data_IF_198959460172
#
_entry.id   IF_198959460172
#
_cell.length_a   1.000
_cell.length_b   1.000
_cell.length_c   1.000
_cell.angle_alpha   90.00
_cell.angle_beta   90.00
_cell.angle_gamma   90.00
#
_symmetry.space_group_name_H-M   'P 1'
#
loop_
_entity.id
_entity.type
_entity.pdbx_description
1 polymer ?
#
# COMPACT_ATOMS: atom_id res chain seq x y z
N UNK A 1 -10.33 -17.49 61.20
CA UNK A 1 -10.38 -17.17 59.83
C UNK A 1 -9.41 -17.50 58.90
N UNK A 2 -9.49 -18.16 58.13
CA UNK A 2 -8.04 -18.91 57.41
C UNK A 2 -8.46 -18.04 55.65
N UNK A 3 -7.53 -16.72 55.41
CA UNK A 3 -7.51 -16.37 54.11
C UNK A 3 -7.12 -17.24 52.94
N UNK A 4 -7.34 -18.17 52.19
CA UNK A 4 -6.74 -19.01 51.18
C UNK A 4 -6.66 -17.98 49.93
N UNK A 5 -5.54 -17.44 50.11
CA UNK A 5 -5.82 -16.49 48.51
C UNK A 5 -4.89 -17.27 47.53
N UNK A 6 -5.75 -18.01 46.75
CA UNK A 6 -4.78 -19.15 45.51
C UNK A 6 -5.24 -17.74 44.24
N UNK A 7 -3.72 -17.28 43.80
CA UNK A 7 -3.75 -16.63 42.74
C UNK A 7 -2.98 -17.19 42.11
N UNK A 8 -3.58 -17.64 40.95
CA UNK A 8 -2.98 -18.36 39.96
C UNK A 8 -2.47 -17.46 38.41
N UNK A 9 -1.31 -17.32 38.69
CA UNK A 9 -0.66 -16.83 37.83
C UNK A 9 -0.60 -17.17 36.22
N UNK A 10 -1.72 -17.40 36.06
CA UNK A 10 -1.31 -18.00 34.17
C UNK A 10 -0.34 -17.28 33.38
N UNK A 11 0.82 -17.41 33.56
CA UNK A 11 1.92 -16.67 32.78
C UNK A 11 1.68 -17.39 31.50
N UNK A 12 0.77 -16.82 30.63
CA UNK A 12 0.70 -17.44 29.12
C UNK A 12 2.11 -16.57 28.37
N UNK A 13 3.22 -17.35 28.53
CA UNK A 13 4.12 -17.86 27.42
C UNK A 13 3.64 -16.74 26.16
N UNK A 14 3.78 -15.54 25.53
CA UNK A 14 4.06 -14.78 24.87
C UNK A 14 5.26 -15.15 24.16
N UNK A 15 6.14 -15.95 23.92
CA UNK A 15 6.91 -16.30 22.82
C UNK A 15 6.76 -15.77 21.47
N UNK A 16 7.43 -14.00 21.56
CA UNK A 16 7.22 -13.37 20.36
C UNK A 16 8.76 -13.74 19.70
N UNK A 17 8.21 -14.94 18.67
CA UNK A 17 9.32 -15.20 17.23
C UNK A 17 9.30 -13.93 16.66
N UNK A 18 10.49 -13.24 16.40
CA UNK A 18 10.61 -12.15 15.43
C UNK A 18 10.14 -13.03 14.44
N UNK A 19 9.05 -12.90 13.52
CA UNK A 19 8.72 -13.65 11.77
C UNK A 19 9.51 -12.57 11.21
N UNK A 20 10.69 -13.24 11.02
CA UNK A 20 11.44 -12.53 9.78
C UNK A 20 10.53 -12.62 8.11
N UNK A 21 10.09 -11.48 8.12
CA UNK A 21 9.36 -11.38 6.82
C UNK A 21 10.72 -11.42 5.95
N UNK A 22 10.77 -12.77 5.04
CA UNK A 22 11.88 -12.71 4.15
C UNK A 22 10.17 -12.45 3.21
N UNK A 23 10.59 -10.88 2.68
CA UNK A 23 9.19 -10.63 1.40
C UNK A 23 9.47 -11.31 -0.03
N UNK A 24 9.19 -12.06 -0.34
CA UNK A 24 9.08 -12.88 -1.68
C UNK A 24 8.69 -11.63 -2.48
N UNK A 25 9.64 -11.05 -3.04
CA UNK A 25 9.06 -10.03 -4.38
C UNK A 25 8.13 -10.37 -5.30
N UNK A 26 7.65 -11.43 -5.27
CA UNK A 26 6.50 -12.51 -6.40
C UNK A 26 5.24 -12.12 -5.51
N UNK A 27 5.11 -11.78 -4.32
CA UNK A 27 3.95 -11.87 -4.10
C UNK A 27 2.88 -10.83 -4.02
N UNK A 28 1.67 -11.27 -4.81
CA UNK A 28 0.35 -10.71 -5.06
C UNK A 28 0.45 -9.13 -4.45
N UNK A 29 0.27 -8.50 -4.83
CA UNK A 29 -0.47 -6.95 -3.60
C UNK A 29 -1.65 -7.35 -3.40
N UNK A 30 -1.98 -7.17 -1.74
CA UNK A 30 -2.54 -7.81 -0.72
C UNK A 30 -3.87 -6.10 -1.33
N UNK A 31 -5.21 -6.82 -0.83
CA UNK A 31 -6.13 -5.63 -0.81
C UNK A 31 -5.68 -4.09 0.30
N UNK A 32 -5.79 -3.31 0.01
CA UNK A 32 -5.57 -2.37 1.20
C UNK A 32 -4.78 -1.17 0.42
N UNK A 33 -4.29 -0.12 1.79
CA UNK A 33 -3.89 1.32 1.33
C UNK A 33 -2.69 1.33 1.27
N UNK A 34 -1.73 1.97 0.69
CA UNK A 34 -0.18 1.74 0.51
C UNK A 34 0.06 3.30 0.32
N UNK A 35 1.53 3.66 0.76
CA UNK A 35 2.56 5.18 0.41
C UNK A 35 2.65 4.70 -0.45
N UNK A 36 2.59 5.98 -2.29
CA UNK A 36 3.95 4.79 -3.30
C UNK A 36 3.91 6.03 -3.49
N UNK A 37 5.49 5.81 -4.52
CA UNK A 37 5.98 6.87 -5.28
C UNK A 37 5.75 6.92 -6.71
N UNK A 38 4.70 8.05 -7.03
CA UNK A 38 3.79 8.39 -8.21
C UNK A 38 4.52 9.20 -9.14
N UNK A 39 5.05 8.89 -10.28
CA UNK A 39 5.99 9.19 -11.33
C UNK A 39 4.75 9.65 -12.27
N UNK A 40 4.22 10.93 -12.92
CA UNK A 40 3.80 11.37 -14.07
C UNK A 40 4.62 11.84 -15.09
N UNK A 41 4.29 11.36 -16.07
CA UNK A 41 5.32 12.06 -17.09
C UNK A 41 4.03 12.33 -18.11
N UNK A 42 4.41 13.67 -18.79
CA UNK A 42 3.83 14.13 -20.00
C UNK A 42 5.03 14.83 -20.59
N UNK A 43 3.98 14.91 -22.10
CA UNK A 43 5.06 15.35 -23.25
C UNK A 43 6.20 16.23 -22.93
N UNK A 44 6.09 17.27 -21.98
CA UNK A 44 6.53 18.35 -21.71
C UNK A 44 7.49 18.35 -20.15
N UNK A 45 7.10 17.49 -19.02
CA UNK A 45 7.21 17.56 -17.96
C UNK A 45 7.13 16.43 -17.15
N UNK A 46 8.22 15.82 -16.27
CA UNK A 46 7.81 14.51 -15.41
C UNK A 46 7.75 15.33 -13.90
N UNK A 47 7.00 14.53 -13.22
CA UNK A 47 6.74 15.00 -11.61
C UNK A 47 6.94 13.98 -10.91
N UNK A 48 7.07 13.78 -9.52
CA UNK A 48 7.29 12.66 -8.80
C UNK A 48 6.65 13.05 -7.56
N UNK A 49 5.69 12.42 -6.74
CA UNK A 49 4.47 12.25 -5.44
C UNK A 49 4.48 11.36 -4.74
N UNK A 50 4.73 11.91 -3.66
CA UNK A 50 4.67 9.99 -2.72
C UNK A 50 3.00 11.15 -2.28
N UNK A 51 1.62 9.33 -3.19
CA UNK A 51 0.64 9.56 -2.89
C UNK A 51 -0.05 8.42 -1.73
N UNK A 52 -0.78 8.51 -1.78
CA UNK A 52 -1.32 7.41 -0.57
C UNK A 52 -2.54 6.81 -1.87
N UNK A 53 -2.31 5.03 -2.22
CA UNK A 53 -2.71 4.52 -3.18
C UNK A 53 -4.04 3.32 -2.96
N UNK A 54 -5.12 3.00 -3.33
CA UNK A 54 -5.62 1.65 -2.50
C UNK A 54 -5.49 0.66 -4.10
N UNK A 55 -4.88 -0.61 -3.28
CA UNK A 55 -4.84 -1.53 -4.28
C UNK A 55 -6.09 -2.56 -3.82
N UNK A 56 -7.11 -3.21 -4.71
CA UNK A 56 -7.40 -4.81 -4.95
C UNK A 56 -7.19 -5.44 -6.04
N UNK A 57 -7.41 -7.05 -5.24
CA UNK A 57 -7.27 -7.89 -5.90
C UNK A 57 -5.75 -7.67 -6.80
N UNK A 58 -4.90 -7.68 -6.37
CA UNK A 58 -3.28 -6.90 -7.28
C UNK A 58 -3.22 -6.05 -8.19
N UNK A 59 -4.51 -4.99 -8.01
CA UNK A 59 -4.88 -3.95 -9.25
C UNK A 59 -4.69 -2.46 -8.96
N UNK A 60 -4.32 -1.34 -8.69
CA UNK A 60 -4.50 -0.53 -8.95
C UNK A 60 -5.89 0.33 -9.01
N UNK A 61 -6.54 0.48 -7.76
CA UNK A 61 -7.87 0.94 -7.65
C UNK A 61 -8.08 2.50 -7.79
N UNK A 62 -7.37 3.35 -7.05
CA UNK A 62 -7.12 4.41 -7.15
C UNK A 62 -6.16 5.30 -6.67
N UNK A 63 -5.92 6.59 -6.68
CA UNK A 63 -4.77 7.84 -6.63
C UNK A 63 -5.24 8.64 -5.87
N UNK A 64 -4.84 8.73 -4.79
CA UNK A 64 -5.72 10.32 -4.41
C UNK A 64 -4.76 11.38 -4.42
N UNK A 65 -5.13 12.24 -4.49
CA UNK A 65 -4.04 13.71 -4.72
C UNK A 65 -4.34 14.86 -3.56
N UNK A 66 -3.38 15.05 -3.39
CA UNK A 66 -3.46 16.42 -2.42
C UNK A 66 -4.36 17.45 -2.16
N UNK A 67 -4.95 18.04 -3.35
CA UNK A 67 -5.84 18.91 -3.36
C UNK A 67 -7.69 18.44 -3.62
N UNK A 68 -7.46 17.10 -2.72
CA UNK A 68 -8.89 16.51 -2.91
C UNK A 68 -9.21 15.97 -3.68
N UNK A 69 -8.80 15.81 -5.06
CA UNK A 69 -9.07 14.67 -6.25
C UNK A 69 -8.65 13.70 -5.89
N UNK A 70 -8.86 12.76 -6.68
CA UNK A 70 -8.73 11.41 -7.10
C UNK A 70 -8.79 10.75 -8.61
N UNK A 71 -7.89 10.15 -8.85
CA UNK A 71 -7.71 9.05 -10.07
C UNK A 71 -8.39 7.68 -9.79
N UNK A 72 -9.17 7.27 -10.62
CA UNK A 72 -9.65 5.71 -10.36
C UNK A 72 -9.72 5.49 -11.90
N UNK A 73 -10.38 3.88 -12.12
CA UNK A 73 -10.70 2.97 -13.49
C UNK A 73 -11.89 4.14 -14.68
N UNK A 74 -12.26 5.28 -13.77
CA UNK A 74 -13.16 6.09 -14.98
C UNK A 74 -12.12 6.92 -15.82
N UNK A 75 -10.75 7.15 -15.64
CA UNK A 75 -9.30 7.86 -15.83
C UNK A 75 -8.20 6.64 -16.51
N UNK A 76 -8.38 5.52 -16.24
CA UNK A 76 -7.56 4.43 -16.67
C UNK A 76 -7.76 3.26 -16.60
N UNK A 77 -7.63 2.05 -17.46
CA UNK A 77 -7.34 0.40 -17.03
C UNK A 77 -7.12 0.01 -16.02
N UNK A 78 -7.91 -0.25 -15.07
CA UNK A 78 -7.16 -1.38 -13.78
C UNK A 78 -5.87 -2.22 -14.42
N UNK A 79 -4.39 -1.40 -13.78
CA UNK A 79 -3.34 -2.08 -14.09
C UNK A 79 -2.79 -3.11 -12.85
N UNK A 80 -2.25 -4.32 -13.31
CA UNK A 80 -2.07 -5.04 -12.46
C UNK A 80 -0.77 -4.47 -12.01
N UNK A 81 -0.09 -4.94 -10.65
CA UNK A 81 1.24 -4.63 -9.87
C UNK A 81 1.86 -6.17 -10.27
N UNK A 82 2.96 -5.54 -10.68
CA UNK A 82 4.16 -6.75 -10.52
C UNK A 82 5.81 -6.22 -9.80
N UNK A 83 6.17 -7.08 -8.99
CA UNK A 83 7.04 -6.79 -7.75
C UNK A 83 6.45 -5.08 -7.25
N UNK A 84 5.33 -4.90 -6.78
CA UNK A 84 4.90 -3.94 -6.14
C UNK A 84 5.19 -2.46 -7.29
N UNK A 85 5.17 -2.69 -8.40
CA UNK A 85 5.24 -2.07 -9.28
C UNK A 85 4.24 -1.97 -10.21
N UNK A 86 3.52 -0.76 -10.86
CA UNK A 86 2.75 -0.40 -12.27
C UNK A 86 2.61 0.38 -12.93
N UNK A 87 2.41 0.55 -13.66
CA UNK A 87 2.51 1.51 -15.01
C UNK A 87 1.17 1.38 -16.14
N UNK A 88 0.65 2.42 -16.08
CA UNK A 88 -0.94 2.87 -17.09
C UNK A 88 -0.47 4.19 -17.43
N UNK A 89 -1.64 4.47 -18.56
CA UNK A 89 -1.66 5.67 -19.57
C UNK A 89 -2.89 6.30 -19.18
N UNK A 90 -3.58 6.98 -18.44
CA UNK A 90 -4.66 7.72 -18.36
C UNK A 90 -5.63 8.15 -19.83
N UNK A 91 -6.91 8.70 -19.32
CA UNK A 91 -7.47 9.25 -20.77
C UNK A 91 -7.56 10.21 -21.11
N UNK A 92 -5.95 11.06 -21.04
CA UNK A 92 -5.67 12.29 -21.03
C UNK A 92 -4.08 12.27 -21.71
N UNK A 93 -3.34 11.10 -21.88
CA UNK A 93 -2.53 10.07 -22.61
C UNK A 93 -1.53 10.47 -21.57
N UNK A 94 -1.14 10.72 -20.27
CA UNK A 94 -0.23 10.92 -19.18
C UNK A 94 0.40 9.63 -18.79
N UNK A 95 1.30 9.43 -19.08
CA UNK A 95 2.08 8.07 -18.24
C UNK A 95 2.10 8.30 -16.99
N UNK A 96 2.30 7.03 -16.23
CA UNK A 96 2.11 6.75 -14.71
C UNK A 96 3.26 5.50 -14.41
N UNK A 97 3.92 5.84 -13.58
CA UNK A 97 5.20 5.03 -13.12
C UNK A 97 4.66 5.04 -11.50
N UNK A 98 3.82 3.71 -10.70
CA UNK A 98 3.71 3.50 -9.79
C UNK A 98 4.19 2.66 -8.95
N UNK A 99 5.14 2.94 -7.62
CA UNK A 99 5.64 2.02 -6.79
C UNK A 99 5.58 2.27 -5.39
N UNK A 100 4.96 1.07 -4.77
CA UNK A 100 4.50 0.86 -3.35
C UNK A 100 5.91 0.92 -2.53
N UNK A 101 5.74 2.13 -1.89
CA UNK A 101 7.04 1.86 -0.68
C UNK A 101 6.64 1.36 0.94
N UNK A 102 5.60 1.19 1.14
CA UNK A 102 4.97 0.59 2.26
C UNK A 102 3.56 0.70 2.55
N UNK A 103 3.05 -0.20 2.98
CA UNK A 103 1.66 -0.33 3.40
C UNK A 103 1.05 0.97 4.75
N UNK A 104 -0.66 1.20 3.59
CA UNK A 104 -0.85 2.38 5.13
C UNK A 104 -0.95 3.74 4.19
N UNK A 105 -1.17 4.93 4.95
CA UNK A 105 -1.51 5.77 4.28
C UNK A 105 -0.12 7.10 4.24
N UNK A 106 0.18 7.56 3.36
CA UNK A 106 1.37 8.24 3.30
C UNK A 106 1.68 9.02 4.74
N UNK A 107 2.22 9.74 5.32
CA UNK A 107 2.60 10.73 6.62
C UNK A 107 3.37 11.74 5.79
N UNK A 108 2.61 13.03 6.00
CA UNK A 108 3.60 14.17 5.28
C UNK A 108 4.26 14.71 6.67
#
# INVERSE_FOLDING_TARGET
MKITFLLFCFILIFGCSPTSDSHNLNDNVEDGTYCAKVRVKTKDKTKTYQLTITAKNNHLQKINWPNGGWLDRSHYKLPEFYENETTFIDDRGRKFDVKIIHKGKCTS
#
